data_IF_216069353835
#
_entry.id   IF_216069353835
#
_cell.length_a   1.000
_cell.length_b   1.000
_cell.length_c   1.000
_cell.angle_alpha   90.00
_cell.angle_beta   90.00
_cell.angle_gamma   90.00
#
_symmetry.space_group_name_H-M   'P 1'
#
loop_
_entity.id
_entity.type
_entity.pdbx_description
1 polymer ?
#
# COMPACT_ATOMS: atom_id res chain seq x y z
N UNK A 1 21.69 -18.31 -23.82
CA UNK A 1 22.61 -16.83 -24.53
C UNK A 1 21.67 -15.68 -24.15
N UNK A 2 20.61 -15.59 -24.21
CA UNK A 2 19.69 -14.30 -24.01
C UNK A 2 19.91 -14.10 -22.29
N UNK A 3 19.14 -14.99 -21.45
CA UNK A 3 18.75 -14.89 -20.17
C UNK A 3 20.13 -14.30 -19.54
N UNK A 4 21.68 -14.29 -20.22
CA UNK A 4 22.50 -13.88 -19.23
C UNK A 4 23.67 -13.00 -19.87
N UNK A 5 22.30 -12.15 -20.59
CA UNK A 5 22.85 -10.73 -20.99
C UNK A 5 22.01 -9.79 -20.49
N UNK A 6 20.81 -10.13 -20.03
CA UNK A 6 19.61 -9.18 -19.90
C UNK A 6 19.07 -9.88 -18.66
N UNK A 7 18.20 -8.76 -18.01
CA UNK A 7 17.19 -8.56 -16.90
C UNK A 7 15.48 -9.10 -17.43
N UNK A 8 15.42 -10.42 -17.15
CA UNK A 8 14.22 -11.28 -17.57
C UNK A 8 12.94 -10.72 -16.35
N UNK A 9 11.99 -10.12 -17.02
CA UNK A 9 10.75 -9.75 -15.94
C UNK A 9 9.83 -10.22 -16.58
N UNK A 10 9.04 -11.35 -15.49
CA UNK A 10 7.87 -12.43 -15.52
C UNK A 10 6.75 -11.40 -15.45
N UNK A 11 5.74 -10.86 -16.06
CA UNK A 11 5.03 -10.59 -16.06
C UNK A 11 3.67 -11.60 -15.91
N UNK A 12 3.76 -12.65 -15.69
CA UNK A 12 2.48 -14.01 -15.24
C UNK A 12 1.72 -13.67 -14.49
N UNK A 13 0.47 -13.32 -14.63
CA UNK A 13 -0.57 -13.47 -13.17
C UNK A 13 -0.15 -14.30 -12.36
N UNK A 14 -0.39 -14.56 -10.98
CA UNK A 14 -0.40 -15.44 -9.99
C UNK A 14 -1.61 -15.54 -9.61
N UNK A 15 -1.58 -16.60 -9.34
CA UNK A 15 -2.56 -17.12 -8.26
C UNK A 15 -3.56 -16.09 -7.74
N UNK A 16 -2.33 -15.67 -6.41
CA UNK A 16 -2.77 -15.04 -5.13
C UNK A 16 -3.31 -13.76 -6.08
N UNK A 17 -2.17 -13.01 -6.72
CA UNK A 17 -2.42 -11.46 -7.26
C UNK A 17 -3.50 -11.23 -8.10
N UNK A 18 -4.33 -12.92 -8.95
CA UNK A 18 -5.67 -12.69 -9.36
C UNK A 18 -6.63 -12.63 -8.79
N UNK A 19 -6.11 -13.67 -7.36
CA UNK A 19 -7.73 -13.56 -6.48
C UNK A 19 -7.22 -12.53 -5.90
N UNK A 20 -6.64 -11.78 -5.68
CA UNK A 20 -6.80 -10.13 -4.57
C UNK A 20 -7.52 -9.16 -6.01
N UNK A 21 -7.06 -9.25 -7.01
CA UNK A 21 -7.67 -8.63 -7.93
C UNK A 21 -9.04 -8.97 -8.22
N UNK A 22 -9.54 -9.98 -8.04
CA UNK A 22 -10.94 -10.37 -8.40
C UNK A 22 -11.71 -10.21 -7.05
N UNK A 23 -11.31 -10.61 -6.57
CA UNK A 23 -11.53 -9.61 -4.75
C UNK A 23 -12.16 -8.17 -4.31
N UNK A 24 -10.81 -7.50 -5.20
CA UNK A 24 -11.22 -5.80 -5.65
C UNK A 24 -12.23 -5.55 -6.47
N UNK A 25 -12.61 -6.28 -7.64
CA UNK A 25 -13.46 -6.12 -8.30
C UNK A 25 -14.86 -6.64 -7.38
N UNK A 26 -15.27 -7.81 -6.86
CA UNK A 26 -16.22 -8.11 -6.31
C UNK A 26 -16.60 -7.29 -5.13
N UNK A 27 -15.83 -6.72 -4.75
CA UNK A 27 -16.29 -5.83 -3.22
C UNK A 27 -16.88 -4.79 -4.12
N UNK A 28 -16.29 -3.75 -4.97
CA UNK A 28 -16.75 -2.81 -6.04
C UNK A 28 -17.89 -3.19 -6.15
N UNK A 29 -18.21 -3.54 -6.72
CA UNK A 29 -19.53 -4.30 -7.15
C UNK A 29 -20.44 -4.80 -6.33
N UNK A 30 -20.55 -5.41 -5.59
CA UNK A 30 -21.77 -6.15 -4.21
C UNK A 30 -21.11 -4.52 -2.49
N UNK A 31 -20.39 -3.80 -2.69
CA UNK A 31 -20.15 -2.89 -1.31
C UNK A 31 -19.37 -1.61 -1.82
N UNK A 32 -19.72 -1.14 -3.22
CA UNK A 32 -18.55 0.39 -3.34
C UNK A 32 -18.32 0.80 -2.18
N UNK A 33 -19.18 1.44 -1.40
CA UNK A 33 -19.05 2.46 -0.30
C UNK A 33 -17.32 2.25 0.41
N UNK A 34 -17.10 0.95 0.54
CA UNK A 34 -16.08 -0.01 1.31
C UNK A 34 -14.88 0.02 0.40
N UNK A 35 -15.19 -0.14 -0.94
CA UNK A 35 -14.26 -0.42 -1.24
C UNK A 35 -13.40 1.51 -2.09
N UNK A 36 -14.24 2.03 -1.92
CA UNK A 36 -14.07 3.33 -1.62
C UNK A 36 -13.43 3.73 -0.58
N UNK A 37 -13.77 3.56 0.57
CA UNK A 37 -12.98 3.94 1.92
C UNK A 37 -11.74 2.98 1.82
N UNK A 38 -11.49 1.93 1.19
CA UNK A 38 -10.17 1.34 1.16
C UNK A 38 -9.13 1.86 0.22
N UNK A 39 -9.35 2.39 -1.10
CA UNK A 39 -8.94 3.45 -1.70
C UNK A 39 -8.47 4.76 -1.38
N UNK A 40 -9.14 5.00 -0.58
CA UNK A 40 -8.88 6.78 0.02
C UNK A 40 -8.04 6.17 1.11
N UNK A 41 -8.14 5.27 1.96
CA UNK A 41 -7.40 4.89 2.62
C UNK A 41 -5.95 4.89 2.50
N UNK A 42 -5.66 3.70 1.33
CA UNK A 42 -4.63 3.80 1.13
C UNK A 42 -3.36 5.13 0.49
N UNK A 43 -4.39 6.04 -0.45
CA UNK A 43 -3.69 7.45 -0.80
C UNK A 43 -3.40 7.90 0.44
N UNK A 44 -4.53 8.04 1.37
CA UNK A 44 -4.02 8.76 2.65
C UNK A 44 -2.78 8.73 3.33
N UNK A 45 -2.73 6.95 3.86
CA UNK A 45 -1.78 6.39 4.34
C UNK A 45 -0.46 6.71 3.96
N UNK A 46 -0.38 6.31 2.06
CA UNK A 46 1.01 6.91 1.76
C UNK A 46 1.15 8.43 1.68
N UNK A 47 0.21 9.30 1.33
CA UNK A 47 0.51 10.59 2.12
C UNK A 47 1.36 10.65 3.58
N UNK A 48 0.14 10.61 4.47
CA UNK A 48 0.59 10.47 5.85
C UNK A 48 2.36 9.82 5.83
N UNK A 49 2.75 8.49 5.36
CA UNK A 49 3.85 8.23 5.33
C UNK A 49 4.91 9.26 4.79
N UNK A 50 4.78 10.08 3.81
CA UNK A 50 5.32 10.54 2.89
C UNK A 50 5.74 12.28 3.72
N UNK A 51 4.64 12.66 4.82
CA UNK A 51 4.71 13.82 5.53
C UNK A 51 5.25 13.40 6.22
N UNK A 52 5.35 12.25 7.33
CA UNK A 52 6.51 11.80 8.37
C UNK A 52 8.01 11.73 7.67
N UNK A 53 7.74 11.55 6.73
CA UNK A 53 9.21 11.14 6.27
C UNK A 53 9.63 12.60 5.58
N UNK A 54 9.08 13.45 5.03
CA UNK A 54 9.71 15.33 5.06
C UNK A 54 9.82 15.65 5.96
N UNK A 55 9.09 15.35 7.38
CA UNK A 55 9.44 16.21 8.47
C UNK A 55 10.55 15.69 9.01
N UNK A 56 11.05 14.05 8.99
CA UNK A 56 12.65 13.66 9.54
C UNK A 56 13.43 14.05 9.20
N UNK A 57 13.65 14.32 7.27
CA UNK A 57 14.26 14.99 6.34
C UNK A 57 14.26 16.46 7.03
N UNK A 58 13.20 17.08 7.50
CA UNK A 58 13.84 18.40 7.71
C UNK A 58 14.34 18.37 9.11
N UNK A 59 14.02 17.88 10.00
CA UNK A 59 14.88 17.42 11.59
C UNK A 59 16.23 17.33 11.03
N UNK A 60 16.72 16.64 10.46
CA UNK A 60 18.06 16.16 10.26
C UNK A 60 18.70 16.96 9.34
N UNK A 61 17.88 17.77 8.67
CA UNK A 61 18.94 18.89 7.41
C UNK A 61 19.11 20.24 8.84
N UNK A 62 18.06 20.40 9.95
CA UNK A 62 17.98 21.39 10.75
C UNK A 62 18.90 21.32 11.45
N UNK A 63 19.54 19.55 12.11
CA UNK A 63 20.38 19.68 13.16
C UNK A 63 22.06 19.73 12.57
N UNK A 64 21.97 18.97 10.88
CA UNK A 64 23.19 19.72 10.34
C UNK A 64 23.71 20.59 9.90
N UNK A 65 22.76 21.65 9.95
CA UNK A 65 23.05 23.18 9.38
C UNK A 65 23.56 23.56 10.71
N UNK A 66 22.54 23.56 11.82
CA UNK A 66 23.17 24.09 13.12
C UNK A 66 24.61 23.78 13.45
N UNK A 67 25.21 25.30 13.63
CA UNK A 67 26.97 25.46 13.82
C UNK A 67 26.74 26.21 15.36
N UNK A 68 27.08 25.11 16.14
CA UNK A 68 27.15 25.93 17.43
C UNK A 68 26.85 24.81 18.37
N UNK A 69 26.39 25.37 19.95
CA UNK A 69 25.66 24.78 20.67
C UNK A 69 24.14 24.35 20.52
N UNK A 70 23.56 23.57 20.15
CA UNK A 70 22.19 23.62 19.67
C UNK A 70 20.63 24.05 20.82
N UNK A 71 21.18 24.09 22.13
CA UNK A 71 20.56 24.01 23.24
C UNK A 71 20.15 25.65 23.01
N UNK A 72 21.08 26.99 22.57
CA UNK A 72 21.14 28.04 22.57
C UNK A 72 20.27 28.36 21.19
N UNK A 73 19.42 27.60 20.41
CA UNK A 73 18.91 28.05 19.31
C UNK A 73 17.84 28.01 19.55
N UNK A 74 16.74 28.90 20.13
CA UNK A 74 15.67 29.12 20.37
C UNK A 74 14.62 28.76 19.32
N UNK A 75 15.12 29.39 17.91
CA UNK A 75 14.03 29.13 16.34
C UNK A 75 14.13 27.58 16.55
N UNK A 76 15.74 26.77 16.56
CA UNK A 76 15.60 25.56 16.53
C UNK A 76 14.33 24.84 17.13
N UNK A 77 14.72 24.79 18.47
CA UNK A 77 14.35 24.12 19.56
C UNK A 77 12.68 24.47 19.14
N UNK A 78 11.64 25.53 18.91
CA UNK A 78 10.62 26.00 18.79
C UNK A 78 10.22 25.04 17.49
N UNK A 79 10.71 24.69 16.46
CA UNK A 79 10.43 24.62 14.98
C UNK A 79 10.60 22.51 15.50
N UNK A 80 11.52 22.04 16.11
CA UNK A 80 11.41 20.64 16.61
C UNK A 80 10.27 20.67 18.12
N UNK A 81 9.99 20.88 18.33
CA UNK A 81 8.74 20.48 19.03
C UNK A 81 7.39 20.99 18.26
N UNK A 82 7.24 21.56 17.60
CA UNK A 82 6.18 21.54 16.44
C UNK A 82 6.28 20.66 15.32
N UNK A 83 7.54 20.24 15.05
CA UNK A 83 7.52 19.22 14.26
C UNK A 83 7.34 17.63 15.07
N UNK A 84 7.75 17.85 16.38
CA UNK A 84 7.24 16.44 17.13
C UNK A 84 5.47 16.22 17.37
N UNK A 85 4.99 17.36 17.80
CA UNK A 85 3.64 17.16 17.59
C UNK A 85 2.87 17.30 16.22
N UNK A 86 3.12 17.60 15.54
CA UNK A 86 2.41 17.24 14.06
C UNK A 86 3.00 15.58 13.90
N UNK A 87 4.33 14.83 13.98
CA UNK A 87 4.82 13.79 14.01
C UNK A 87 3.58 12.98 14.56
N UNK A 88 3.46 13.05 16.02
CA UNK A 88 2.90 12.29 16.83
C UNK A 88 1.39 12.32 16.62
N UNK A 89 0.91 13.50 16.24
CA UNK A 89 -0.67 13.28 15.14
C UNK A 89 -0.45 12.22 14.41
N UNK A 90 0.35 12.25 13.53
CA UNK A 90 0.31 11.54 11.88
C UNK A 90 0.82 10.07 12.46
N UNK A 91 1.18 9.47 13.31
CA UNK A 91 1.68 8.43 14.13
C UNK A 91 0.05 7.75 14.74
N UNK A 92 -0.79 8.51 15.52
CA UNK A 92 -1.83 8.56 15.99
C UNK A 92 -2.76 8.12 15.01
N UNK A 93 -2.84 9.17 13.75
CA UNK A 93 -3.66 8.67 12.66
C UNK A 93 -3.65 7.74 11.59
N UNK A 94 -2.24 7.45 11.44
CA UNK A 94 -2.00 5.89 10.98
C UNK A 94 -2.10 4.72 11.59
N UNK A 95 -2.13 4.65 13.03
CA UNK A 95 -2.36 3.58 13.94
C UNK A 95 -4.14 3.33 13.57
N UNK A 96 -4.65 4.53 13.32
CA UNK A 96 -6.28 4.25 13.67
C UNK A 96 -6.65 3.96 12.27
N UNK A 97 -5.64 4.58 10.68
CA UNK A 97 -6.09 3.94 9.79
C UNK A 97 -5.61 2.59 9.28
N UNK A 98 -4.92 1.98 10.27
CA UNK A 98 -4.47 0.00 10.45
C UNK A 98 -5.12 -0.59 10.86
N UNK A 99 -6.42 0.46 12.25
CA UNK A 99 -7.06 -0.70 12.42
C UNK A 99 -8.35 -0.64 11.49
N UNK A 100 -8.95 0.84 11.07
CA UNK A 100 -9.82 0.08 10.13
C UNK A 100 -9.27 -0.56 8.71
N UNK A 101 -8.23 -0.10 8.29
CA UNK A 101 -7.71 -1.27 7.43
C UNK A 101 -7.60 -2.60 7.48
N UNK A 102 -7.41 -2.87 8.59
CA UNK A 102 -7.61 -4.44 9.16
C UNK A 102 -9.37 -4.75 9.27
N UNK A 103 -10.52 -3.69 9.86
CA UNK A 103 -11.88 -3.58 9.81
C UNK A 103 -12.17 -4.45 8.34
N UNK A 104 -11.61 -3.53 7.43
CA UNK A 104 -12.34 -3.38 5.93
C UNK A 104 -11.94 -5.01 5.12
N UNK A 105 -10.15 -5.19 5.87
CA UNK A 105 -10.52 -6.56 5.26
C UNK A 105 -10.85 -7.78 5.96
N UNK A 106 -11.29 -7.51 6.90
CA UNK A 106 -12.29 -8.44 7.61
C UNK A 106 -13.71 -8.26 6.61
N UNK A 107 -13.98 -7.31 6.12
CA UNK A 107 -15.74 -7.43 5.68
C UNK A 107 -15.35 -8.25 4.59
N UNK A 108 -14.03 -7.92 3.71
CA UNK A 108 -13.98 -7.82 2.51
C UNK A 108 -13.66 -9.66 2.69
N UNK A 109 -13.58 -10.42 3.53
CA UNK A 109 -13.15 -11.71 3.92
C UNK A 109 -14.38 -12.61 3.32
N UNK A 110 -15.24 -12.34 3.75
CA UNK A 110 -16.80 -13.13 3.35
C UNK A 110 -16.47 -13.56 1.67
N UNK A 111 -16.42 -12.31 0.79
CA UNK A 111 -16.00 -12.48 -0.75
C UNK A 111 -14.81 -13.22 -1.05
N UNK A 112 -13.85 -13.70 -0.30
CA UNK A 112 -12.44 -14.31 -0.72
C UNK A 112 -12.70 -15.80 -1.20
N UNK A 113 -13.71 -16.78 -1.18
CA UNK A 113 -13.83 -17.77 -1.57
C UNK A 113 -14.72 -17.65 -3.22
N UNK A 114 -15.25 -16.63 -3.69
CA UNK A 114 -15.90 -16.15 -4.60
C UNK A 114 -14.83 -15.39 -5.54
N UNK A 115 -13.54 -14.63 -5.22
CA UNK A 115 -12.79 -14.12 -5.97
C UNK A 115 -11.61 -15.60 -6.32
N UNK A 116 -11.16 -16.46 -5.35
CA UNK A 116 -10.76 -18.04 -5.85
C UNK A 116 -11.35 -18.81 -6.63
N UNK A 117 -12.53 -18.63 -6.74
CA UNK A 117 -13.31 -19.65 -7.62
C UNK A 117 -13.08 -19.22 -9.11
N UNK A 118 -13.03 -17.39 -9.29
CA UNK A 118 -12.69 -16.59 -10.28
C UNK A 118 -11.38 -17.05 -11.11
N UNK A 119 -10.43 -16.60 -10.14
CA UNK A 119 -8.84 -16.74 -10.03
C UNK A 119 -8.69 -18.57 -10.80
N UNK A 120 -9.19 -19.33 -10.07
CA UNK A 120 -9.24 -20.51 -10.54
C UNK A 120 -9.71 -21.31 -11.72
N UNK A 121 -10.93 -20.59 -12.21
CA UNK A 121 -11.27 -20.67 -13.44
C UNK A 121 -10.39 -19.85 -14.54
N UNK A 122 -9.87 -19.11 -14.48
CA UNK A 122 -8.92 -18.33 -15.52
C UNK A 122 -7.55 -19.35 -15.60
N UNK A 123 -6.88 -20.15 -14.81
CA UNK A 123 -6.27 -20.87 -14.76
C UNK A 123 -6.51 -21.85 -15.30
N UNK A 124 -7.60 -22.50 -15.19
CA UNK A 124 -7.94 -24.33 -15.62
C UNK A 124 -8.42 -23.45 -17.47
N UNK A 125 -9.13 -22.18 -17.87
CA UNK A 125 -9.39 -21.95 -18.81
C UNK A 125 -7.76 -21.98 -19.89
N UNK A 126 -7.08 -21.25 -19.06
CA UNK A 126 -5.57 -21.18 -19.84
C UNK A 126 -4.62 -22.20 -19.58
N UNK A 127 -5.40 -23.49 -19.02
CA UNK A 127 -4.69 -24.70 -19.47
C UNK A 127 -5.48 -25.55 -20.34
N UNK A 128 -6.53 -25.10 -20.76
CA UNK A 128 -7.11 -26.13 -22.06
C UNK A 128 -6.39 -25.78 -23.24
N UNK A 129 -5.44 -25.09 -23.86
CA UNK A 129 -4.33 -24.81 -24.80
C UNK A 129 -3.80 -26.27 -24.89
N UNK A 130 -3.27 -26.79 -23.55
CA UNK A 130 -2.93 -28.34 -23.22
C UNK A 130 -3.43 -29.99 -24.19
N UNK A 131 -4.66 -28.94 -24.16
CA UNK A 131 -5.65 -30.22 -24.87
C UNK A 131 -5.91 -29.72 -26.37
N UNK A 132 -6.55 -28.52 -26.52
CA UNK A 132 -6.15 -28.23 -27.92
C UNK A 132 -5.73 -26.77 -28.05
N UNK A 133 -4.32 -26.34 -29.14
CA UNK A 133 -3.81 -25.33 -29.17
C UNK A 133 -5.28 -24.03 -29.52
N UNK A 134 -6.00 -24.45 -30.20
CA UNK A 134 -7.31 -23.72 -30.61
C UNK A 134 -7.81 -22.60 -29.59
N UNK A 135 -7.68 -23.36 -28.12
CA UNK A 135 -8.22 -22.93 -26.55
C UNK A 135 -7.32 -22.01 -25.97
N UNK A 136 -6.19 -21.30 -26.60
CA UNK A 136 -5.37 -20.22 -26.20
C UNK A 136 -6.26 -18.81 -25.90
#
# INVERSE_FOLDING_TARGET
EICVMVAILNFMATLDGLQDSMLGLVVAQEEPETEEKRVSLVIDSAKAKSQLKEIEDKILALLSSSTGNILDDEELIEVLSGSKVVSLKIEEQVKQQEITSQQISETRAVYRPHALRCAALYFIIGELCVVDPMYQ
#
